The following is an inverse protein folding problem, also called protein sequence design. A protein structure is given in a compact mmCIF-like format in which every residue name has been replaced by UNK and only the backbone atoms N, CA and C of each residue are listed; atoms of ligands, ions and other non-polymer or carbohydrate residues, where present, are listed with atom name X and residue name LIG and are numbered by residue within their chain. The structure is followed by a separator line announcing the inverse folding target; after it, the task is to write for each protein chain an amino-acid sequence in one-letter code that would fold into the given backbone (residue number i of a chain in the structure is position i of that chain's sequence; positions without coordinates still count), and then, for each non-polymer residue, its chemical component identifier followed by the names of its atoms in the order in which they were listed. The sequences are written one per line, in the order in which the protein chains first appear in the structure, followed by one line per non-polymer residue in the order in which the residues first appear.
data_IF_772662838887
#
_entry.id   IF_772662838887
#
_cell.length_a   1.000
_cell.length_b   1.000
_cell.length_c   1.000
_cell.angle_alpha   90.00
_cell.angle_beta   90.00
_cell.angle_gamma   90.00
#
_symmetry.space_group_name_H-M   'P 1'
#
loop_
_entity.id
_entity.type
_entity.pdbx_description
1 polymer ?
#
# COMPACT_ATOMS: atom_id res chain seq x y z
N UNK A 1 -4.11 6.63 14.77
CA UNK A 1 -4.22 6.50 13.77
C UNK A 1 -3.17 5.62 13.12
N UNK A 2 -3.72 4.79 12.64
CA UNK A 2 -1.89 3.49 12.07
C UNK A 2 -2.89 2.99 10.59
N UNK A 3 -1.91 3.29 9.72
CA UNK A 3 -1.70 2.69 8.23
C UNK A 3 -2.52 1.20 7.97
N UNK A 4 -3.44 1.22 7.73
CA UNK A 4 -5.00 -0.29 7.51
C UNK A 4 -3.43 -1.13 6.11
N UNK A 5 -3.05 -2.40 6.71
CA UNK A 5 -1.98 -3.20 5.83
C UNK A 5 -2.86 -3.82 5.10
N UNK A 6 -4.38 -4.32 6.19
CA UNK A 6 -5.46 -5.37 5.12
C UNK A 6 -6.19 -4.72 3.99
N UNK A 7 -6.11 -2.92 4.52
CA UNK A 7 -6.66 -1.87 3.24
C UNK A 7 -5.73 -1.84 1.77
N UNK A 8 -4.84 -2.12 2.07
CA UNK A 8 -3.75 -2.09 0.94
C UNK A 8 -3.85 -3.08 0.40
N UNK A 9 -3.81 -4.34 1.29
CA UNK A 9 -4.08 -6.02 0.53
C UNK A 9 -4.85 -6.16 -0.53
N UNK A 10 -6.22 -5.40 0.21
CA UNK A 10 -7.18 -5.51 -0.17
C UNK A 10 -7.26 -4.56 -1.92
N UNK A 11 -6.73 -2.96 -1.58
CA UNK A 11 -7.16 -2.60 -2.89
C UNK A 11 -5.66 -3.10 -4.19
N UNK A 12 -5.03 -3.53 -3.75
CA UNK A 12 -3.88 -4.39 -4.52
C UNK A 12 -5.03 -5.50 -5.09
N UNK A 13 -5.24 -6.30 -4.45
CA UNK A 13 -5.84 -7.43 -5.08
C UNK A 13 -6.94 -7.10 -5.83
N UNK A 14 -8.21 -6.08 -5.26
CA UNK A 14 -9.33 -5.62 -5.86
C UNK A 14 -8.52 -4.97 -7.49
N UNK A 15 -7.65 -4.27 -7.85
CA UNK A 15 -6.75 -4.05 -9.04
C UNK A 15 -6.42 -5.10 -10.12
N UNK A 16 -6.38 -6.61 -9.05
CA UNK A 16 -5.34 -7.59 -9.94
C UNK A 16 -4.23 -7.94 -9.97
N UNK A 17 -3.73 -7.02 -8.93
CA UNK A 17 -2.33 -7.01 -9.43
C UNK A 17 -1.37 -8.24 -7.93
N UNK A 18 -0.76 -9.15 -8.09
CA UNK A 18 0.07 -10.05 -7.79
C UNK A 18 1.00 -8.78 -7.06
N UNK A 19 1.54 -9.39 -6.08
CA UNK A 19 2.79 -8.68 -5.29
C UNK A 19 4.38 -8.08 -6.09
N UNK A 20 4.33 -9.18 -7.10
CA UNK A 20 5.47 -8.81 -8.28
C UNK A 20 5.24 -7.42 -8.93
N UNK A 21 4.04 -7.20 -9.75
CA UNK A 21 3.24 -6.60 -10.67
C UNK A 21 3.44 -5.39 -9.42
N UNK A 22 2.62 -5.10 -8.35
CA UNK A 22 2.88 -4.49 -8.00
C UNK A 22 4.04 -3.39 -7.57
N UNK A 23 5.31 -3.86 -7.03
CA UNK A 23 5.97 -3.65 -6.29
C UNK A 23 6.79 -3.56 -7.64
N UNK A 24 7.09 -3.86 -9.00
CA UNK A 24 7.46 -3.07 -10.13
C UNK A 24 6.91 -2.18 -10.48
N UNK A 25 5.29 -1.73 -10.38
CA UNK A 25 4.91 -0.32 -10.48
C UNK A 25 5.48 1.02 -9.46
N UNK A 26 6.12 -0.07 -8.02
CA UNK A 26 6.41 0.74 -7.13
C UNK A 26 7.87 1.44 -7.04
N UNK A 27 8.66 0.52 -8.44
CA UNK A 27 10.34 0.55 -8.75
C UNK A 27 10.71 0.16 -7.33
N UNK A 28 10.87 -1.11 -6.87
CA UNK A 28 10.71 -1.69 -6.00
C UNK A 28 11.04 -3.57 -6.34
N UNK A 29 11.51 -4.04 -5.60
CA UNK A 29 11.93 -5.50 -5.31
C UNK A 29 10.29 -6.27 -4.73
N UNK A 30 10.20 -7.57 -5.25
CA UNK A 30 8.77 -7.95 -4.60
C UNK A 30 9.32 -8.03 -3.04
N UNK A 31 9.80 -8.24 -2.44
CA UNK A 31 10.44 -8.77 -1.22
C UNK A 31 10.73 -7.68 -0.56
N UNK A 32 10.71 -6.43 -0.90
CA UNK A 32 10.92 -4.98 -0.40
C UNK A 32 9.28 -4.39 -0.09
N UNK A 33 8.34 -4.34 -1.24
CA UNK A 33 7.31 -4.51 -0.74
C UNK A 33 6.28 -5.56 0.09
N UNK A 34 6.51 -6.85 -0.19
CA UNK A 34 5.72 -8.09 0.54
C UNK A 34 6.44 -7.84 2.05
N UNK A 35 7.48 -7.07 2.79
CA UNK A 35 7.42 -6.98 3.95
C UNK A 35 6.82 -5.73 4.45
N UNK A 36 6.38 -4.71 3.16
CA UNK A 36 5.51 -3.44 3.59
C UNK A 36 4.10 -3.64 3.79
N UNK A 37 3.80 -4.61 2.97
CA UNK A 37 2.73 -4.79 3.14
C UNK A 37 2.10 -6.20 4.34
N UNK A 38 3.32 -6.64 4.73
CA UNK A 38 2.85 -7.57 5.93
C UNK A 38 3.17 -6.79 7.32
N UNK A 39 3.68 -5.18 7.35
CA UNK A 39 4.00 -4.52 8.24
C UNK A 39 5.13 -4.82 8.71
N UNK A 40 6.33 -5.01 8.79
CA UNK A 40 6.96 -5.90 8.97
C UNK A 40 8.29 -4.55 8.46
N UNK A 41 8.13 -3.83 7.55
CA UNK A 41 8.98 -2.24 7.47
C UNK A 41 7.61 -0.91 7.05
N UNK A 42 7.46 -0.27 7.61
CA UNK A 42 6.40 0.85 7.82
C UNK A 42 6.48 1.45 6.34
N UNK A 43 5.50 1.87 6.02
CA UNK A 43 4.76 2.29 4.90
C UNK A 43 5.42 4.15 4.84
N UNK A 44 6.32 4.46 4.55
CA UNK A 44 6.82 6.16 4.13
C UNK A 44 5.52 6.84 3.40
N UNK A 45 5.86 7.96 3.31
CA UNK A 45 5.27 8.99 2.85
C UNK A 45 5.05 9.00 1.17
N UNK A 46 6.64 8.75 0.74
CA UNK A 46 6.98 8.42 -0.19
C UNK A 46 6.34 7.09 -0.93
N UNK A 47 6.41 5.58 -0.23
CA UNK A 47 5.29 5.02 -0.47
C UNK A 47 4.26 4.95 -0.70
N UNK A 48 3.63 5.79 0.00
CA UNK A 48 1.96 5.86 0.33
C UNK A 48 1.95 6.81 -1.18
N UNK A 49 2.39 7.47 -1.66
CA UNK A 49 2.24 8.34 -3.14
C UNK A 49 2.43 7.23 -4.02
N UNK A 50 3.90 6.91 -4.47
CA UNK A 50 3.51 5.65 -5.28
C UNK A 50 2.46 4.61 -5.41
N UNK A 51 1.88 4.24 -4.01
CA UNK A 51 1.03 3.22 -3.84
C UNK A 51 -0.20 3.82 -4.73
N UNK A 52 -0.77 5.54 -4.20
CA UNK A 52 -2.03 5.82 -4.84
C UNK A 52 -1.80 6.14 -6.31
N UNK A 53 -0.20 6.38 -6.80
CA UNK A 53 -0.22 6.51 -8.42
C UNK A 53 -0.53 5.39 -9.03
N UNK A 54 0.33 4.09 -8.23
CA UNK A 54 0.05 2.54 -8.76
C UNK A 54 -1.50 2.40 -8.61
N UNK A 55 -2.29 2.89 -7.60
CA UNK A 55 -3.89 2.38 -8.05
C UNK A 55 -4.50 3.23 -8.35
N UNK A 56 -4.15 4.50 -9.23
CA UNK A 56 -4.55 5.64 -9.77
C UNK A 56 -5.69 6.69 -8.98
N UNK A 57 -5.12 6.02 -7.59
CA UNK A 57 -6.00 7.30 -6.51
C UNK A 57 -5.35 8.60 -6.55
N UNK A 58 -6.48 9.34 -6.27
CA UNK A 58 -6.54 10.99 -5.85
C UNK A 58 -5.93 10.95 -4.49
N UNK A 59 -6.12 12.31 -3.33
CA UNK A 59 -6.15 12.90 -2.60
C UNK A 59 -7.26 12.53 -1.22
N UNK A 60 -8.08 12.32 -2.22
CA UNK A 60 -9.44 11.81 -1.46
C UNK A 60 -9.66 10.91 -1.22
N UNK A 61 -8.69 9.93 -1.60
CA UNK A 61 -9.02 8.39 -1.57
C UNK A 61 -7.48 8.09 -0.02
N UNK A 62 -6.49 8.99 -0.15
CA UNK A 62 -5.72 8.69 0.88
C UNK A 62 -6.28 8.20 2.51
N UNK A 63 -7.42 8.57 2.32
CA UNK A 63 -7.72 8.33 4.20
C UNK A 63 -8.28 6.77 4.50
N UNK A 64 -9.06 6.11 3.19
CA UNK A 64 -9.05 4.88 3.33
C UNK A 64 -7.99 4.12 4.14
N UNK A 65 -7.01 4.33 4.06
CA UNK A 65 -5.79 3.53 4.78
C UNK A 65 -5.51 3.54 5.64
N UNK A 66 -5.93 4.66 6.39
CA UNK A 66 -5.93 5.45 7.88
C UNK A 66 -7.43 4.37 8.76
N UNK A 67 -6.74 3.88 9.91
CA UNK A 67 -7.94 3.28 10.57
C UNK A 67 -7.57 3.65 12.08
N UNK A 68 -8.85 4.02 12.66
CA UNK A 68 -8.64 4.27 14.02
C UNK A 68 -7.32 3.35 14.93
N UNK A 69 -6.71 3.57 15.87
CA UNK A 69 -6.09 2.37 16.64
C UNK A 69 -6.61 1.88 17.48
N UNK A 70 -7.27 1.00 16.66
CA UNK A 70 -7.85 0.00 18.17
C UNK A 70 -6.86 -0.82 18.87
N UNK A 71 -6.38 -0.03 20.02
CA UNK A 71 -5.20 -1.01 21.14
C UNK A 71 -5.80 -2.35 21.60
#
# INVERSE_FOLDING_TARGET
MSFNLQRLKAERMAEGYTQEEFAKKLGMSRGAYAKREAGIVDISVEDLSRIMDALGYDVSKVSIFFAPSVR
#
